data_IF_978200768396
#
_entry.id   IF_978200768396
#
_cell.length_a   1.000
_cell.length_b   1.000
_cell.length_c   1.000
_cell.angle_alpha   90.00
_cell.angle_beta   90.00
_cell.angle_gamma   90.00
#
_symmetry.space_group_name_H-M   'P 1'
#
loop_
_entity.id
_entity.type
_entity.pdbx_description
1 polymer ?
#
# COMPACT_ATOMS: atom_id res chain seq x y z
N UNK A 1 1.51 -2.15 0.37
CA UNK A 1 2.20 -3.27 -0.04
C UNK A 1 3.36 -2.57 -0.95
N UNK A 2 4.41 -3.10 -0.39
CA UNK A 2 6.04 -2.71 -1.08
C UNK A 2 6.95 -4.06 -1.76
N UNK A 3 7.61 -3.63 -2.12
CA UNK A 3 8.75 -4.89 -2.62
C UNK A 3 9.99 -4.16 -2.65
N UNK A 4 10.69 -4.50 -1.37
CA UNK A 4 11.95 -3.96 -1.30
C UNK A 4 13.18 -5.02 -2.40
N UNK A 5 13.81 -4.20 -2.61
CA UNK A 5 15.20 -5.13 -3.18
C UNK A 5 15.44 -6.47 -3.15
N UNK A 6 15.24 -6.99 -1.60
CA UNK A 6 15.46 -8.12 -0.89
C UNK A 6 13.96 -8.93 -1.21
N UNK A 7 12.74 -8.28 -1.71
CA UNK A 7 11.55 -9.10 -2.26
C UNK A 7 10.74 -9.49 -1.09
N UNK A 8 11.06 -8.30 0.03
CA UNK A 8 10.16 -8.87 1.64
C UNK A 8 8.99 -7.92 1.19
N UNK A 9 7.89 -8.11 1.57
CA UNK A 9 6.77 -7.54 1.97
C UNK A 9 6.42 -6.74 2.84
N UNK A 10 6.04 -5.70 2.85
CA UNK A 10 5.51 -4.80 4.22
C UNK A 10 4.07 -4.45 4.07
N UNK A 11 3.33 -5.02 4.77
CA UNK A 11 1.78 -4.73 4.76
C UNK A 11 0.92 -4.32 6.63
N UNK A 12 -0.10 -3.46 6.29
CA UNK A 12 -0.69 -3.10 7.40
C UNK A 12 -2.24 -3.04 7.04
N UNK A 13 -2.81 -4.25 8.21
CA UNK A 13 -4.40 -4.17 8.05
C UNK A 13 -4.82 -2.72 9.03
N UNK A 14 -5.64 -1.61 8.03
CA UNK A 14 -5.93 -0.65 8.37
C UNK A 14 -7.19 -0.56 8.62
N UNK A 15 -7.91 -0.29 9.56
CA UNK A 15 -9.77 0.40 9.60
C UNK A 15 -10.19 0.82 8.72
N UNK A 16 -9.25 1.55 7.71
CA UNK A 16 -9.76 2.82 6.79
C UNK A 16 -8.76 2.95 5.51
N UNK A 17 -9.37 3.92 4.35
CA UNK A 17 -8.21 4.21 3.70
C UNK A 17 -8.45 6.16 4.21
N UNK A 18 -7.72 6.55 5.06
CA UNK A 18 -7.81 8.13 5.38
C UNK A 18 -5.97 8.12 5.39
N UNK A 19 -5.97 9.20 5.49
CA UNK A 19 -4.85 10.01 6.66
C UNK A 19 -4.51 9.45 7.16
N UNK A 20 -4.92 9.29 8.51
CA UNK A 20 -4.54 9.11 9.57
C UNK A 20 -4.12 7.70 9.52
N UNK A 21 -4.56 6.36 8.99
CA UNK A 21 -3.97 5.02 8.75
C UNK A 21 -2.61 5.52 7.70
N UNK A 22 -2.41 6.08 6.92
CA UNK A 22 -1.68 6.48 5.85
C UNK A 22 -0.15 6.75 6.86
N UNK A 23 -0.40 7.63 7.90
CA UNK A 23 0.68 8.05 8.82
C UNK A 23 1.26 6.97 9.56
N UNK A 24 0.43 6.25 10.28
CA UNK A 24 0.76 5.15 10.74
C UNK A 24 1.41 4.13 10.00
N UNK A 25 1.25 4.17 8.89
CA UNK A 25 1.59 3.07 8.06
C UNK A 25 3.06 3.51 7.40
N UNK A 26 3.25 5.12 7.07
CA UNK A 26 4.74 5.84 7.24
C UNK A 26 5.47 5.10 8.06
N UNK A 27 5.10 5.48 9.45
CA UNK A 27 5.71 5.99 10.93
C UNK A 27 6.29 4.10 10.88
N UNK A 28 5.26 3.00 10.76
CA UNK A 28 6.10 1.68 10.75
C UNK A 28 6.84 1.19 9.74
N UNK A 29 6.67 1.92 8.36
CA UNK A 29 7.70 1.69 7.62
C UNK A 29 9.14 2.00 7.66
N UNK A 30 9.09 3.13 8.43
CA UNK A 30 10.20 4.27 8.59
C UNK A 30 11.03 3.37 9.70
N UNK A 31 10.63 2.73 10.44
CA UNK A 31 11.10 1.84 12.11
C UNK A 31 11.43 0.47 11.19
N UNK A 32 10.50 0.26 10.55
CA UNK A 32 10.87 -1.53 10.36
C UNK A 32 12.20 -1.45 8.90
N UNK A 33 12.74 -0.27 7.73
CA UNK A 33 13.34 0.16 7.16
C UNK A 33 14.59 1.12 7.65
N UNK A 34 14.84 1.33 8.96
CA UNK A 34 15.66 2.74 9.48
C UNK A 34 17.23 3.34 8.80
N UNK A 35 17.27 1.95 8.40
CA UNK A 35 18.90 2.50 7.40
C UNK A 35 18.86 2.35 5.76
N UNK A 36 17.44 2.28 5.20
CA UNK A 36 16.85 2.37 3.65
C UNK A 36 16.11 3.55 3.62
N UNK A 37 16.73 4.21 2.28
CA UNK A 37 15.89 5.19 1.72
C UNK A 37 14.75 4.73 1.13
N UNK A 38 13.39 4.97 1.48
CA UNK A 38 12.47 4.37 0.52
C UNK A 38 11.58 5.50 -0.41
N UNK A 39 11.92 5.56 -1.92
CA UNK A 39 10.59 5.88 -2.86
C UNK A 39 9.43 5.20 -3.17
N UNK A 40 8.36 5.95 -2.67
CA UNK A 40 7.21 5.25 -2.71
C UNK A 40 6.57 6.24 -3.95
N UNK A 41 6.26 4.98 -4.93
CA UNK A 41 5.36 5.29 -6.13
C UNK A 41 4.08 5.42 -5.95
N UNK A 42 2.85 6.24 -5.87
CA UNK A 42 2.01 6.70 -5.38
C UNK A 42 1.13 6.66 -6.59
N UNK A 43 -0.28 6.36 -6.89
CA UNK A 43 -1.49 7.34 -7.16
C UNK A 43 -2.06 8.74 -6.60
N UNK A 44 -2.64 9.51 -7.77
CA UNK A 44 -3.36 10.75 -7.13
C UNK A 44 -4.26 10.53 -5.90
N UNK A 45 -4.65 9.53 -5.11
CA UNK A 45 -5.54 9.65 -3.78
C UNK A 45 -5.16 10.63 -3.12
N UNK A 46 -6.57 10.99 -2.44
CA UNK A 46 -6.40 12.23 -2.09
C UNK A 46 -5.49 12.08 -0.55
N UNK A 47 -5.52 11.15 -0.16
CA UNK A 47 -5.08 10.76 1.32
C UNK A 47 -3.10 10.48 0.82
N UNK A 48 -3.02 10.41 -0.07
CA UNK A 48 -1.56 10.31 -0.82
C UNK A 48 -1.44 11.54 -0.47
N UNK A 49 -1.87 13.12 -0.90
CA UNK A 49 -1.27 14.16 -1.00
C UNK A 49 -1.94 15.18 -0.08
N UNK A 50 -2.47 14.32 1.41
CA UNK A 50 -2.78 15.21 2.23
C UNK A 50 -1.67 16.32 3.10
N UNK A 51 -2.01 17.06 3.33
CA UNK A 51 -0.94 18.36 3.87
C UNK A 51 -1.09 18.13 5.56
N UNK A 52 -1.67 16.91 6.21
CA UNK A 52 -1.40 16.02 7.34
C UNK A 52 -0.97 15.53 7.59
N UNK A 53 -0.19 14.91 6.41
CA UNK A 53 0.88 13.24 6.25
C UNK A 53 2.17 13.98 7.11
N UNK A 54 2.55 13.14 8.44
CA UNK A 54 4.11 13.26 8.38
C UNK A 54 4.57 11.89 7.99
N UNK A 55 5.31 12.69 7.06
CA UNK A 55 6.36 12.16 6.13
C UNK A 55 7.82 12.34 7.25
N UNK A 56 8.49 10.69 7.09
CA UNK A 56 9.48 10.34 7.81
C UNK A 56 10.75 10.80 6.90
N UNK A 57 11.85 11.34 7.33
CA UNK A 57 13.19 11.77 6.60
C UNK A 57 14.11 10.60 5.80
N UNK A 58 13.66 9.51 6.01
CA UNK A 58 13.77 7.80 5.00
C UNK A 58 12.62 7.69 4.14
N UNK A 59 11.57 8.41 4.09
CA UNK A 59 10.59 8.75 2.88
C UNK A 59 10.71 9.64 1.65
N UNK A 60 10.80 9.23 0.77
CA UNK A 60 10.20 10.05 -0.75
C UNK A 60 9.09 9.87 -1.56
N UNK A 61 8.15 10.56 -1.62
CA UNK A 61 7.19 10.42 -2.77
C UNK A 61 7.20 10.75 -4.36
N UNK A 62 7.08 9.91 -5.68
CA UNK A 62 7.01 10.25 -6.99
C UNK A 62 5.60 9.51 -6.91
N UNK A 63 5.21 10.72 -7.77
CA UNK A 63 3.59 10.32 -7.77
C UNK A 63 3.22 10.31 -9.49
N UNK A 64 2.35 9.15 -10.37
CA UNK A 64 1.82 8.30 -11.55
C UNK A 64 1.52 9.26 -12.16
N UNK A 65 1.27 9.54 -13.52
CA UNK A 65 0.47 10.64 -14.12
C UNK A 65 -1.48 10.53 -13.89
N UNK A 66 -2.01 11.35 -13.80
CA UNK A 66 -2.93 11.40 -13.53
C UNK A 66 -3.83 10.39 -14.92
N UNK A 67 -4.60 9.53 -15.17
CA UNK A 67 -5.40 8.46 -15.79
C UNK A 67 -4.47 7.30 -16.37
N UNK A 68 -3.24 7.16 -15.35
CA UNK A 68 -2.28 5.42 -15.62
C UNK A 68 -2.47 4.71 -15.57
N UNK A 69 -3.66 3.88 -14.97
CA UNK A 69 -3.55 2.76 -14.08
C UNK A 69 -2.80 1.40 -14.46
N UNK A 70 -2.49 1.59 -15.71
CA UNK A 70 -1.60 0.94 -16.47
C UNK A 70 0.29 0.87 -15.74
N UNK A 71 0.43 1.60 -15.47
CA UNK A 71 1.69 2.44 -14.57
C UNK A 71 1.48 1.92 -13.11
N UNK A 72 0.60 1.70 -12.47
CA UNK A 72 0.32 1.44 -11.15
C UNK A 72 0.70 0.25 -10.83
N UNK A 73 1.56 -0.38 -10.20
CA UNK A 73 2.32 -1.50 -10.12
C UNK A 73 0.79 -2.39 -9.14
N UNK A 74 0.09 -1.61 -8.81
CA UNK A 74 -0.74 -2.32 -7.72
C UNK A 74 -1.86 -3.04 -8.56
N UNK A 75 -1.85 -2.89 -9.84
CA UNK A 75 -3.04 -3.37 -10.65
C UNK A 75 -2.62 -4.59 -11.12
N UNK A 76 -1.21 -4.86 -11.00
CA UNK A 76 -0.97 -6.30 -11.17
C UNK A 76 -1.21 -7.19 -9.99
N UNK A 77 -0.37 -6.54 -8.89
CA UNK A 77 -1.16 -7.59 -7.64
C UNK A 77 -2.47 -7.69 -7.48
N UNK A 78 -3.50 -6.63 -8.03
CA UNK A 78 -4.83 -6.69 -8.07
C UNK A 78 -5.46 -8.16 -8.99
N UNK A 79 -4.68 -7.72 -10.06
CA UNK A 79 -4.94 -8.87 -10.92
C UNK A 79 -4.54 -10.33 -10.46
N UNK A 80 -3.28 -10.42 -10.29
CA UNK A 80 -3.00 -11.76 -9.21
C UNK A 80 -3.81 -12.25 -8.06
N UNK A 81 -4.41 -11.29 -7.05
CA UNK A 81 -5.87 -11.46 -5.91
C UNK A 81 -6.88 -11.67 -6.68
N UNK A 82 -7.27 -10.77 -7.99
CA UNK A 82 -8.73 -11.92 -8.63
C UNK A 82 -8.71 -13.42 -9.17
N UNK A 83 -7.42 -13.60 -9.46
CA UNK A 83 -7.06 -14.86 -10.03
C UNK A 83 -6.72 -15.90 -8.79
N UNK A 84 -7.26 -15.68 -7.52
CA UNK A 84 -6.69 -16.40 -6.17
C UNK A 84 -8.40 -16.89 -6.03
N UNK A 85 -9.35 -16.44 -7.04
CA UNK A 85 -10.52 -17.25 -6.37
C UNK A 85 -11.35 -16.29 -5.64
N UNK A 86 -11.17 -14.85 -5.72
CA UNK A 86 -11.91 -13.95 -4.98
C UNK A 86 -13.34 -13.36 -5.58
N UNK A 87 -13.66 -14.23 -7.18
CA UNK A 87 -14.82 -13.35 -7.70
C UNK A 87 -15.64 -14.56 -6.91
N UNK A 88 -16.96 -14.06 -7.16
CA UNK A 88 -18.25 -14.47 -6.52
C UNK A 88 -18.43 -14.97 -5.17
N UNK A 89 -17.50 -14.88 -4.30
CA UNK A 89 -17.30 -15.36 -3.15
C UNK A 89 -17.51 -13.99 -1.81
N UNK A 90 -18.56 -14.51 -0.60
CA UNK A 90 -18.83 -13.84 0.32
C UNK A 90 -18.06 -14.41 1.29
N UNK A 91 -17.19 -14.11 1.90
CA UNK A 91 -16.47 -14.29 3.56
C UNK A 91 -17.23 -13.68 4.88
N UNK A 92 -17.51 -14.50 5.72
CA UNK A 92 -18.14 -14.18 6.55
C UNK A 92 -17.36 -13.55 7.77
N UNK A 93 -16.22 -14.00 7.40
CA UNK A 93 -15.03 -13.28 8.74
C UNK A 93 -13.69 -12.13 8.20
N UNK A 94 -13.49 -12.10 8.37
CA UNK A 94 -12.46 -10.97 7.76
C UNK A 94 -10.85 -11.81 7.38
N UNK A 95 -11.04 -12.70 8.80
CA UNK A 95 -10.09 -13.98 8.75
C UNK A 95 -10.46 -15.02 7.76
N UNK A 96 -11.52 -15.54 7.29
CA UNK A 96 -11.49 -16.25 6.21
C UNK A 96 -10.90 -15.16 5.23
N UNK A 97 -11.49 -13.77 4.81
CA UNK A 97 -10.80 -13.15 3.41
C UNK A 97 -8.81 -13.19 3.65
N UNK A 98 -8.32 -13.04 4.51
CA UNK A 98 -7.26 -13.51 5.01
C UNK A 98 -6.29 -14.74 4.65
N UNK A 99 -7.15 -15.64 5.00
CA UNK A 99 -6.60 -17.09 4.72
C UNK A 99 -6.62 -17.49 3.20
N UNK A 100 -7.68 -16.57 2.23
CA UNK A 100 -7.87 -16.56 0.57
C UNK A 100 -6.57 -16.31 0.51
N UNK A 101 -6.08 -15.14 0.78
CA UNK A 101 -4.80 -13.86 0.13
C UNK A 101 -3.65 -14.79 -0.01
#
# INVERSE_FOLDING_TARGET
MLWTHTGESFFLIAGGCNTEWMNVFLEELSQAYPDDYLLFVMDNAIWHKSSTLKIPTNIGFAFIPPYTPEINPIEQVWKEIRKRGFKNKAFQTLEDVMNQL
#
